data_IF_432860431456
#
_entry.id   IF_432860431456
#
_cell.length_a   1.000
_cell.length_b   1.000
_cell.length_c   1.000
_cell.angle_alpha   90.00
_cell.angle_beta   90.00
_cell.angle_gamma   90.00
#
_symmetry.space_group_name_H-M   'P 1'
#
loop_
_entity.id
_entity.type
_entity.pdbx_description
1 polymer ?
#
# COMPACT_ATOMS: atom_id res chain seq x y z
N UNK A 1 64.21 -5.66 29.43
CA UNK A 1 63.81 -5.38 29.80
C UNK A 1 62.45 -4.72 29.11
N UNK A 2 61.23 -5.40 28.19
CA UNK A 2 60.62 -5.01 27.23
C UNK A 2 59.22 -4.66 28.15
N UNK A 3 58.84 -3.54 28.59
CA UNK A 3 57.79 -3.39 29.05
C UNK A 3 56.74 -2.54 28.42
N UNK A 4 57.23 -2.08 26.98
CA UNK A 4 56.78 -1.39 26.61
C UNK A 4 55.68 -2.44 25.30
N UNK A 5 55.51 -3.41 25.12
CA UNK A 5 54.46 -4.37 24.68
C UNK A 5 53.49 -4.86 25.16
N UNK A 6 52.65 -4.38 26.34
CA UNK A 6 51.82 -4.67 27.16
C UNK A 6 51.00 -3.66 26.12
N UNK A 7 51.10 -2.81 26.47
CA UNK A 7 49.99 -0.92 26.63
C UNK A 7 49.47 -1.21 24.96
N UNK A 8 50.22 -1.73 24.05
CA UNK A 8 49.59 -1.62 22.95
C UNK A 8 48.05 -2.71 22.87
N UNK A 9 48.92 -4.21 23.46
CA UNK A 9 47.96 -5.25 23.29
C UNK A 9 46.37 -5.01 24.16
N UNK A 10 46.21 -3.99 25.44
CA UNK A 10 45.48 -3.29 26.12
C UNK A 10 44.36 -2.65 25.20
N UNK A 11 45.23 -1.69 24.61
CA UNK A 11 44.57 -0.87 24.12
C UNK A 11 43.22 -1.67 22.81
N UNK A 12 44.34 -2.47 22.39
CA UNK A 12 43.57 -2.98 21.17
C UNK A 12 42.71 -4.29 21.63
N UNK A 13 42.87 -4.90 22.88
CA UNK A 13 42.01 -5.76 23.53
C UNK A 13 40.44 -5.23 24.05
N UNK A 14 41.09 -3.47 24.15
CA UNK A 14 40.07 -2.72 24.68
C UNK A 14 39.16 -2.28 23.20
N UNK A 15 39.51 -1.84 22.22
CA UNK A 15 38.98 -1.21 21.36
C UNK A 15 37.86 -2.63 20.72
N UNK A 16 38.59 -3.57 20.69
CA UNK A 16 37.88 -4.65 20.15
C UNK A 16 36.33 -5.15 20.91
N UNK A 17 36.95 -5.13 22.38
CA UNK A 17 35.26 -5.19 23.21
C UNK A 17 34.45 -4.10 23.30
N UNK A 18 35.24 -2.89 22.82
CA UNK A 18 34.24 -1.85 22.60
C UNK A 18 33.31 -2.06 21.54
N UNK A 19 34.03 -2.60 19.92
CA UNK A 19 33.15 -2.71 18.85
C UNK A 19 32.94 -3.66 19.39
N UNK A 20 32.47 -4.96 19.80
CA UNK A 20 31.77 -6.17 20.17
C UNK A 20 30.26 -5.87 21.15
N UNK A 21 30.32 -4.49 21.99
CA UNK A 21 29.64 -4.02 22.52
C UNK A 21 28.73 -3.36 21.79
N UNK A 22 29.20 -3.01 20.73
CA UNK A 22 28.20 -1.95 19.54
C UNK A 22 27.51 -2.37 18.46
N UNK A 23 28.03 -3.52 17.93
CA UNK A 23 28.19 -4.10 17.45
C UNK A 23 26.84 -5.23 17.95
N UNK A 24 26.48 -6.03 19.06
CA UNK A 24 25.15 -6.67 19.33
C UNK A 24 23.86 -5.86 19.66
N UNK A 25 23.63 -4.27 19.97
CA UNK A 25 22.71 -3.76 19.64
C UNK A 25 22.47 -3.22 18.45
N UNK A 26 23.35 -2.79 17.21
CA UNK A 26 23.12 -2.81 16.26
C UNK A 26 22.68 -3.72 15.65
N UNK A 27 22.87 -5.36 15.01
CA UNK A 27 22.20 -6.87 15.01
C UNK A 27 21.19 -7.16 16.04
N UNK A 28 21.11 -6.63 16.73
CA UNK A 28 19.67 -6.86 17.58
C UNK A 28 18.32 -5.69 16.54
N UNK A 29 18.86 -4.73 16.51
CA UNK A 29 17.96 -3.54 15.69
C UNK A 29 17.37 -4.00 14.46
N UNK A 30 18.77 -4.51 13.63
CA UNK A 30 18.72 -5.14 12.00
C UNK A 30 17.43 -6.31 12.12
N UNK A 31 17.76 -7.51 13.18
CA UNK A 31 16.73 -8.40 13.36
C UNK A 31 15.52 -8.43 13.83
N UNK A 32 15.42 -7.16 14.36
CA UNK A 32 14.11 -6.74 14.68
C UNK A 32 13.40 -6.08 13.64
N UNK A 33 14.24 -5.04 12.58
CA UNK A 33 13.39 -4.86 11.42
C UNK A 33 13.11 -5.91 10.43
N UNK A 34 13.54 -7.14 10.13
CA UNK A 34 13.44 -8.50 9.62
C UNK A 34 12.37 -9.18 10.07
N UNK A 35 12.09 -9.29 11.80
CA UNK A 35 11.57 -10.01 12.01
C UNK A 35 9.96 -9.74 12.52
N UNK A 36 10.05 -8.32 12.42
CA UNK A 36 8.52 -7.77 12.36
C UNK A 36 8.56 -6.63 11.37
N UNK A 37 7.86 -7.23 10.25
CA UNK A 37 7.76 -6.67 9.41
C UNK A 37 6.41 -5.25 10.18
N UNK A 38 6.02 -4.23 9.57
CA UNK A 38 4.98 -3.33 9.68
C UNK A 38 3.82 -4.06 9.41
N UNK A 39 2.93 -4.01 9.91
CA UNK A 39 1.51 -5.38 9.72
C UNK A 39 0.67 -4.20 8.71
N UNK A 40 0.97 -4.81 7.30
CA UNK A 40 0.58 -4.14 6.03
C UNK A 40 -1.05 -5.73 5.64
N UNK A 41 -1.57 -4.99 4.75
CA UNK A 41 -2.88 -5.61 4.39
C UNK A 41 -1.98 -6.57 3.28
N UNK A 42 -1.46 -8.04 3.53
CA UNK A 42 -1.89 -9.42 3.29
C UNK A 42 -2.16 -9.85 2.20
N UNK A 43 -2.12 -10.18 1.04
CA UNK A 43 -2.66 -11.29 -0.22
C UNK A 43 -4.07 -11.85 0.80
N UNK A 44 -4.15 -12.66 1.97
CA UNK A 44 -4.42 -13.21 2.78
C UNK A 44 -5.46 -12.78 3.47
N UNK A 45 -5.71 -10.89 3.63
CA UNK A 45 -6.26 -10.22 4.21
C UNK A 45 -7.69 -10.26 4.35
N UNK A 46 -8.38 -9.86 5.11
CA UNK A 46 -10.40 -9.69 5.02
C UNK A 46 -10.35 -9.13 3.87
N UNK A 47 -9.65 -7.71 3.77
CA UNK A 47 -9.82 -6.89 2.80
C UNK A 47 -9.57 -7.10 1.23
N UNK A 48 -8.76 -8.16 1.21
CA UNK A 48 -8.15 -8.99 -0.26
C UNK A 48 -9.67 -9.52 -0.85
N UNK A 49 -9.77 -10.13 0.57
CA UNK A 49 -10.82 -11.22 0.18
C UNK A 49 -12.11 -10.80 -0.28
N UNK A 50 -12.55 -9.54 0.06
CA UNK A 50 -13.39 -8.53 0.05
C UNK A 50 -13.53 -8.40 -1.30
N UNK A 51 -11.90 -7.42 -2.25
CA UNK A 51 -12.51 -7.46 -3.31
C UNK A 51 -12.04 -8.18 -4.18
N UNK A 52 -11.45 -9.34 -3.95
CA UNK A 52 -12.28 -10.57 -4.70
C UNK A 52 -13.12 -11.33 -4.64
N UNK A 53 -14.39 -11.07 -3.83
CA UNK A 53 -15.51 -11.39 -3.47
C UNK A 53 -16.55 -10.31 -4.73
N UNK A 54 -15.93 -9.46 -5.03
CA UNK A 54 -16.91 -8.75 -5.85
C UNK A 54 -17.53 -9.28 -7.40
N UNK A 55 -18.60 -9.60 -7.70
CA UNK A 55 -18.99 -10.39 -8.41
C UNK A 55 -18.30 -9.41 -9.72
N UNK A 56 -18.27 -10.02 -11.03
CA UNK A 56 -17.76 -10.19 -12.22
C UNK A 56 -18.51 -8.44 -12.95
N UNK A 57 -20.14 -8.55 -12.73
CA UNK A 57 -21.07 -7.47 -13.02
C UNK A 57 -21.14 -6.44 -12.47
N UNK A 58 -20.54 -6.66 -10.97
CA UNK A 58 -20.35 -5.49 -10.48
C UNK A 58 -18.82 -4.39 -10.60
N UNK A 59 -18.08 -5.61 -10.83
CA UNK A 59 -17.00 -5.19 -11.51
C UNK A 59 -16.75 -4.20 -12.64
N UNK A 60 -17.88 -4.93 -13.49
CA UNK A 60 -18.04 -4.06 -14.49
C UNK A 60 -19.20 -2.47 -14.29
N UNK A 61 -19.58 -2.63 -13.69
CA UNK A 61 -21.15 -1.46 -13.16
C UNK A 61 -19.80 -0.78 -12.40
N UNK A 62 -18.89 -0.98 -11.31
CA UNK A 62 -17.72 0.04 -10.68
C UNK A 62 -16.71 0.65 -11.65
N UNK A 63 -16.16 -0.25 -12.79
CA UNK A 63 -15.67 0.20 -13.84
C UNK A 63 -16.03 1.81 -14.86
N UNK A 64 -17.52 1.10 -14.77
CA UNK A 64 -18.46 2.53 -15.82
C UNK A 64 -18.21 3.77 -15.06
N UNK A 65 -18.92 3.43 -13.51
CA UNK A 65 -19.21 4.27 -12.66
C UNK A 65 -17.81 5.25 -12.69
N UNK A 66 -16.62 4.66 -12.53
CA UNK A 66 -15.37 5.19 -12.15
C UNK A 66 -15.19 6.21 -13.58
N UNK A 67 -15.50 5.84 -14.88
CA UNK A 67 -15.55 6.46 -15.96
C UNK A 67 -16.02 7.30 -15.89
N UNK A 68 -17.67 8.02 -15.55
CA UNK A 68 -18.01 8.43 -15.98
C UNK A 68 -17.86 9.39 -14.58
N UNK A 69 -17.63 9.10 -13.52
CA UNK A 69 -17.28 10.03 -12.67
C UNK A 69 -15.96 10.62 -13.05
N UNK A 70 -15.03 9.99 -13.51
CA UNK A 70 -13.63 10.85 -13.60
C UNK A 70 -13.52 11.91 -15.12
N UNK A 71 -15.04 12.65 -15.91
CA UNK A 71 -15.46 12.73 -16.64
C UNK A 71 -15.88 14.50 -16.28
N UNK A 72 -16.22 14.04 -15.13
CA UNK A 72 -17.29 15.50 -13.74
C UNK A 72 -15.87 16.67 -13.74
N UNK A 73 -16.44 17.78 -14.11
CA UNK A 73 -15.60 19.17 -13.52
C UNK A 73 -15.72 19.41 -12.39
N UNK A 74 -16.72 19.15 -11.39
CA UNK A 74 -17.12 19.80 -10.00
C UNK A 74 -16.40 18.65 -8.97
N UNK A 75 -16.05 17.60 -9.92
CA UNK A 75 -15.12 17.06 -8.70
C UNK A 75 -13.63 17.09 -8.43
N UNK A 76 -13.13 17.35 -7.52
CA UNK A 76 -11.96 17.93 -6.77
C UNK A 76 -11.09 16.70 -6.98
N UNK A 77 -9.81 17.57 -6.91
CA UNK A 77 -8.15 15.93 -7.63
C UNK A 77 -8.88 14.99 -6.37
N UNK A 78 -8.87 15.63 -4.96
CA UNK A 78 -9.13 14.63 -3.88
C UNK A 78 -9.95 13.77 -3.82
N UNK A 79 -10.92 14.20 -4.90
CA UNK A 79 -12.44 12.96 -4.90
C UNK A 79 -13.19 13.20 -3.72
N UNK A 80 -13.45 12.16 -3.24
CA UNK A 80 -14.57 11.56 -2.63
C UNK A 80 -13.90 10.58 -0.95
N UNK A 81 -14.23 11.27 0.51
CA UNK A 81 -13.94 10.58 1.18
C UNK A 81 -14.99 10.45 2.38
N UNK A 82 -15.18 9.39 2.76
CA UNK A 82 -16.01 8.81 4.13
C UNK A 82 -15.60 9.72 5.10
N UNK A 83 -16.80 9.91 5.53
CA UNK A 83 -17.12 11.01 7.36
C UNK A 83 -16.52 12.42 6.70
N UNK A 84 -16.44 12.70 5.38
CA UNK A 84 -16.64 14.08 4.99
C UNK A 84 -17.95 14.77 4.50
N UNK A 85 -18.41 15.69 5.29
CA UNK A 85 -19.75 16.13 4.91
C UNK A 85 -19.80 16.85 3.79
N UNK A 86 -19.23 17.41 2.86
CA UNK A 86 -18.58 17.81 1.55
C UNK A 86 -18.67 17.04 0.57
N UNK A 87 -17.78 16.17 0.35
CA UNK A 87 -17.44 15.48 -0.19
C UNK A 87 -17.72 13.76 -0.20
N UNK A 88 -19.04 14.02 0.35
CA UNK A 88 -19.91 12.53 0.03
C UNK A 88 -19.38 11.62 -0.67
N UNK A 89 -19.61 10.20 -0.25
CA UNK A 89 -19.22 9.06 -1.13
C UNK A 89 -20.63 8.69 -1.70
N UNK A 90 -20.83 8.70 -3.48
CA UNK A 90 -21.83 8.51 -4.63
C UNK A 90 -22.36 7.45 -4.15
N UNK A 91 -23.44 7.50 -3.93
CA UNK A 91 -24.84 6.24 -3.97
C UNK A 91 -23.87 4.82 -4.37
N UNK A 92 -23.57 5.18 -5.67
CA UNK A 92 -22.98 4.13 -6.30
C UNK A 92 -21.41 3.21 -6.27
N UNK A 93 -21.17 3.79 -5.14
CA UNK A 93 -20.07 3.40 -4.09
C UNK A 93 -20.30 2.98 -2.72
N UNK A 94 -21.64 3.58 -2.39
CA UNK A 94 -22.05 3.19 -1.19
C UNK A 94 -22.02 1.62 -0.41
N UNK A 95 -22.29 0.95 -1.37
CA UNK A 95 -21.77 -0.65 -1.24
C UNK A 95 -20.72 -1.27 -0.95
N UNK A 96 -19.76 -0.42 -0.89
CA UNK A 96 -18.21 -0.60 -0.99
C UNK A 96 -17.51 0.03 0.01
N UNK A 97 -16.57 -1.20 1.15
CA UNK A 97 -15.86 -0.10 2.45
C UNK A 97 -14.85 0.74 1.60
N UNK A 98 -15.58 1.70 1.35
CA UNK A 98 -14.72 2.70 0.78
C UNK A 98 -14.02 3.50 1.89
N UNK A 99 -12.35 4.16 2.24
CA UNK A 99 -11.95 5.50 2.91
C UNK A 99 -11.88 6.52 1.81
N UNK A 100 -11.43 6.07 0.43
CA UNK A 100 -11.32 7.67 -0.32
C UNK A 100 -11.73 6.76 -1.79
N UNK A 101 -12.60 7.68 -2.51
CA UNK A 101 -12.57 7.19 -4.20
C UNK A 101 -11.86 8.50 -4.93
N UNK A 102 -11.02 8.69 -5.88
CA UNK A 102 -10.31 9.57 -6.72
C UNK A 102 -10.61 8.87 -8.16
N UNK A 103 -11.87 9.22 -9.10
CA UNK A 103 -12.39 9.23 -10.17
C UNK A 103 -11.09 10.16 -11.11
N UNK A 104 -10.77 11.28 -10.43
CA UNK A 104 -9.18 12.05 -11.20
C UNK A 104 -8.48 11.45 -11.72
N UNK A 105 -8.01 10.31 -10.37
CA UNK A 105 -6.80 9.34 -10.66
C UNK A 105 -7.29 7.83 -11.02
N UNK A 106 -8.24 7.74 -10.91
CA UNK A 106 -8.81 6.28 -11.40
C UNK A 106 -8.62 5.20 -10.22
N UNK A 107 -8.77 5.60 -9.11
CA UNK A 107 -8.70 4.77 -7.69
C UNK A 107 -9.33 4.57 -6.54
N UNK A 108 -9.60 3.93 -5.96
CA UNK A 108 -10.53 3.75 -4.86
C UNK A 108 -9.71 2.98 -3.70
N UNK A 109 -9.45 3.47 -2.51
CA UNK A 109 -9.24 3.07 -1.28
C UNK A 109 -9.96 2.51 -0.81
N UNK A 110 -9.91 0.99 -0.34
CA UNK A 110 -10.49 0.12 0.19
C UNK A 110 -10.27 -0.03 1.86
N UNK A 111 -11.15 -0.04 2.75
CA UNK A 111 -10.48 -0.05 4.02
C UNK A 111 -10.00 -1.26 4.43
N UNK A 112 -8.90 -1.46 4.75
CA UNK A 112 -7.99 -2.77 4.99
C UNK A 112 -7.52 -3.06 6.58
N UNK A 113 -6.55 -3.39 6.70
CA UNK A 113 -6.31 -4.29 8.26
C UNK A 113 -5.36 -2.58 9.07
N UNK A 114 -6.18 -2.31 10.10
CA UNK A 114 -5.84 -1.28 11.22
C UNK A 114 -5.71 -0.22 10.38
N UNK A 115 -4.62 0.49 9.86
CA UNK A 115 -4.61 1.39 9.44
C UNK A 115 -3.44 1.65 7.88
N UNK A 116 -3.81 0.66 7.18
CA UNK A 116 -3.48 0.38 5.97
C UNK A 116 -4.60 0.12 4.94
N UNK A 117 -4.55 0.49 3.96
CA UNK A 117 -5.20 0.43 2.64
C UNK A 117 -5.13 -0.98 1.82
N UNK A 118 -6.02 -0.92 0.84
CA UNK A 118 -5.98 -1.56 -0.51
C UNK A 118 -6.46 -0.90 -1.54
N UNK A 119 -5.36 -0.86 -2.81
CA UNK A 119 -6.28 0.10 -3.65
C UNK A 119 -6.68 -0.59 -4.92
N UNK A 120 -7.87 -0.58 -5.10
CA UNK A 120 -8.70 -0.79 -6.95
C UNK A 120 -8.26 0.46 -7.50
N UNK A 121 -7.35 -0.12 -8.33
CA UNK A 121 -6.62 1.02 -9.50
C UNK A 121 -7.72 0.47 -11.12
N UNK A 122 -8.19 1.33 -11.53
CA UNK A 122 -9.04 1.46 -13.00
C UNK A 122 -7.77 2.35 -14.35
N UNK A 123 -7.25 0.91 -15.12
CA UNK A 123 -6.54 1.29 -15.97
C UNK A 123 -7.20 2.06 -17.20
N UNK A 124 -7.40 2.61 -17.99
CA UNK A 124 -8.03 3.55 -18.64
C UNK A 124 -8.67 4.85 -18.22
N UNK A 125 -8.91 5.00 -17.30
CA UNK A 125 -9.45 5.80 -16.61
C UNK A 125 -8.98 7.24 -15.68
N UNK A 126 -9.40 8.71 -15.54
CA UNK A 126 -8.82 9.72 -15.13
C UNK A 126 -7.88 9.91 -16.03
N UNK A 127 -7.10 11.01 -15.10
CA UNK A 127 -5.64 11.57 -15.83
C UNK A 127 -4.57 10.63 -16.69
N UNK A 128 -4.62 9.71 -15.67
CA UNK A 128 -3.37 8.44 -16.04
C UNK A 128 -4.10 7.23 -17.37
N UNK A 129 -5.11 7.17 -17.63
CA UNK A 129 -5.38 7.00 -18.58
C UNK A 129 -4.46 6.87 -20.19
N UNK A 130 -3.89 6.00 -20.54
CA UNK A 130 -3.48 5.74 -21.71
C UNK A 130 -4.04 5.70 -23.02
N UNK A 131 -4.42 6.27 -24.53
CA UNK A 131 -4.98 5.85 -25.46
C UNK A 131 -4.92 5.02 -26.35
N UNK A 132 -6.05 3.88 -26.06
CA UNK A 132 -5.60 2.76 -26.32
C UNK A 132 -5.48 1.53 -25.15
N UNK A 133 -4.99 2.52 -24.07
CA UNK A 133 -4.95 1.22 -22.76
C UNK A 133 -6.74 0.12 -22.38
N UNK A 134 -5.97 -0.46 -22.28
CA UNK A 134 -7.28 -1.92 -22.19
C UNK A 134 -8.15 -1.24 -20.61
N UNK A 135 -9.07 -1.46 -20.92
CA UNK A 135 -9.92 -1.22 -19.80
C UNK A 135 -9.96 -2.42 -18.13
N UNK A 136 -9.22 -1.96 -17.29
CA UNK A 136 -8.96 -3.17 -16.19
C UNK A 136 -9.20 -2.77 -14.63
N UNK A 137 -9.93 -3.54 -13.76
CA UNK A 137 -9.43 -3.46 -12.08
C UNK A 137 -8.46 -3.78 -12.18
N UNK A 138 -7.39 -3.35 -11.20
CA UNK A 138 -6.33 -3.91 -10.75
C UNK A 138 -6.16 -3.88 -9.07
N UNK A 139 -6.72 -4.69 -7.94
CA UNK A 139 -6.37 -5.00 -6.95
C UNK A 139 -5.12 -4.56 -6.39
N UNK A 140 -4.53 -3.83 -5.30
CA UNK A 140 -3.18 -4.11 -5.08
C UNK A 140 -3.09 -4.12 -3.55
N UNK A 141 -2.15 -5.19 -3.43
CA UNK A 141 -2.19 -4.99 -1.55
C UNK A 141 -0.58 -4.92 -0.97
N UNK A 142 -0.35 -4.37 -0.24
CA UNK A 142 0.77 -4.38 0.75
C UNK A 142 1.25 -3.02 0.29
N UNK A 143 1.32 -2.11 1.36
CA UNK A 143 1.74 -0.70 0.48
C UNK A 143 3.15 -0.10 0.45
N UNK A 144 3.96 -1.61 1.19
CA UNK A 144 5.22 -1.21 1.48
C UNK A 144 6.38 -2.58 1.34
N UNK A 145 7.24 -2.43 0.39
CA UNK A 145 8.21 -3.69 0.36
C UNK A 145 8.47 -4.73 1.63
N UNK A 146 8.04 -5.44 1.93
CA UNK A 146 8.71 -6.75 0.76
C UNK A 146 7.57 -6.95 0.12
N UNK A 147 6.60 -7.09 0.60
CA UNK A 147 5.01 -7.57 1.06
C UNK A 147 3.73 -6.94 -0.27
N UNK A 148 4.28 -6.27 -1.52
CA UNK A 148 3.49 -5.74 -2.46
C UNK A 148 3.16 -6.64 -3.60
N UNK A 149 1.74 -6.36 -3.72
CA UNK A 149 1.25 -7.89 -4.72
C UNK A 149 -0.14 -6.98 -5.41
N UNK A 150 -0.24 -7.80 -6.88
CA UNK A 150 -1.73 -6.93 -7.63
C UNK A 150 -2.00 -8.19 -8.50
N UNK A 151 -3.25 -7.89 -8.94
CA UNK A 151 -3.96 -9.02 -9.47
C UNK A 151 -4.84 -8.58 -10.44
N UNK A 152 -5.59 -8.48 -11.30
CA UNK A 152 -6.87 -8.14 -12.43
C UNK A 152 -7.48 -9.16 -11.41
N UNK A 153 -8.50 -8.33 -11.66
CA UNK A 153 -9.81 -8.43 -10.66
C UNK A 153 -11.00 -8.40 -12.43
N UNK A 154 -10.66 -7.51 -13.00
CA UNK A 154 -11.81 -7.48 -13.96
C UNK A 154 -10.90 -6.75 -15.46
N UNK A 155 -11.15 -7.60 -16.24
CA UNK A 155 -11.11 -7.02 -17.80
C UNK A 155 -11.87 -6.59 -18.61
N UNK A 156 -12.08 -5.73 -19.53
CA UNK A 156 -13.13 -5.94 -20.88
C UNK A 156 -12.53 -6.71 -21.88
N UNK A 157 -13.51 -7.82 -22.19
CA UNK A 157 -13.02 -8.45 -23.54
C UNK A 157 -13.60 -8.07 -24.99
#
# INVERSE_FOLDING_TARGET
MNKRFSFKLLVWNFFYAILALLALPIILIIVMDIVWPAPSCQEDSEAVAYARSLSTERLARLYRDMELYSHREDIQLDGYQFGNERYEVPKEFSDLKVRKIRPKDGSIMVEGCFDHYIYLTFKGVGRLAKPGEKKKIILNWGEHPPNIGTQVLWSEN
#
